data_IF_940555695242
#
_entry.id   IF_940555695242
#
_cell.length_a   1.000
_cell.length_b   1.000
_cell.length_c   1.000
_cell.angle_alpha   90.00
_cell.angle_beta   90.00
_cell.angle_gamma   90.00
#
_symmetry.space_group_name_H-M   'P 1'
#
loop_
_entity.id
_entity.type
_entity.pdbx_description
1 polymer ?
#
# COMPACT_ATOMS: atom_id res chain seq x y z
N UNK A 1 7.95 -14.62 5.42
CA UNK A 1 7.01 -13.25 4.74
C UNK A 1 6.59 -12.70 6.17
N UNK A 2 5.78 -13.17 6.91
CA UNK A 2 4.94 -12.24 8.02
C UNK A 2 6.30 -11.72 9.01
N UNK A 3 7.50 -12.52 9.35
CA UNK A 3 8.18 -11.93 10.19
C UNK A 3 9.17 -10.80 9.55
N UNK A 4 9.33 -11.34 8.02
CA UNK A 4 10.20 -9.95 7.42
C UNK A 4 9.49 -8.59 7.67
N UNK A 5 7.92 -9.14 7.03
CA UNK A 5 7.38 -7.38 6.97
C UNK A 5 6.67 -7.34 8.68
N UNK A 6 7.00 -7.35 9.70
CA UNK A 6 6.82 -7.39 11.18
C UNK A 6 8.22 -6.46 11.22
N UNK A 7 8.94 -6.51 10.71
CA UNK A 7 10.39 -6.16 11.08
C UNK A 7 10.53 -4.99 10.08
N UNK A 8 10.22 -4.71 9.20
CA UNK A 8 10.10 -3.47 7.91
C UNK A 8 9.13 -2.98 8.86
N UNK A 9 7.98 -3.04 9.33
CA UNK A 9 6.96 -2.37 9.65
C UNK A 9 7.10 -1.48 11.08
N UNK A 10 7.97 -2.45 11.93
CA UNK A 10 8.78 -1.74 13.27
C UNK A 10 9.74 -0.28 12.49
N UNK A 11 10.68 -1.11 11.16
CA UNK A 11 11.31 -0.04 10.95
C UNK A 11 10.97 1.69 10.25
N UNK A 12 9.70 1.29 9.65
CA UNK A 12 9.16 2.21 9.18
C UNK A 12 7.73 2.94 9.83
N UNK A 13 7.85 3.02 11.14
CA UNK A 13 6.98 3.04 12.21
C UNK A 13 5.14 3.08 11.46
N UNK A 14 5.40 1.52 10.96
CA UNK A 14 4.28 1.06 11.37
C UNK A 14 4.03 -0.30 11.54
N UNK A 15 2.68 -0.76 11.50
CA UNK A 15 2.32 -2.17 11.98
C UNK A 15 1.91 -3.26 11.20
N UNK A 16 2.11 -4.43 11.21
CA UNK A 16 1.15 -5.23 10.81
C UNK A 16 -0.38 -5.89 11.54
N UNK A 17 -1.49 -6.22 10.88
CA UNK A 17 -2.63 -6.27 11.36
C UNK A 17 -2.15 -7.93 11.43
N UNK A 18 -2.59 -8.21 13.19
CA UNK A 18 -2.51 -9.65 13.54
C UNK A 18 -4.27 -10.14 13.26
N UNK A 19 -4.59 -11.28 12.26
CA UNK A 19 -5.62 -11.89 11.89
C UNK A 19 -5.30 -12.95 11.57
N UNK A 20 -5.70 -14.02 12.72
CA UNK A 20 -5.32 -15.30 12.67
C UNK A 20 -5.56 -16.20 11.70
N UNK A 21 -6.82 -15.86 11.45
CA UNK A 21 -7.76 -17.02 10.32
C UNK A 21 -6.82 -16.54 8.16
N UNK A 22 -6.42 -15.75 9.16
CA UNK A 22 -5.98 -15.12 7.13
C UNK A 22 -4.25 -15.79 7.16
N UNK A 23 -4.44 -17.22 6.90
CA UNK A 23 -3.20 -17.55 6.27
C UNK A 23 -2.15 -16.83 4.94
N UNK A 24 -2.65 -16.08 4.16
CA UNK A 24 -2.35 -15.89 2.77
C UNK A 24 -1.68 -14.57 2.70
N UNK A 25 -2.62 -13.92 2.99
CA UNK A 25 -2.64 -12.31 2.64
C UNK A 25 -2.36 -11.65 4.35
N UNK A 26 -1.39 -10.54 4.24
CA UNK A 26 -1.00 -10.09 5.00
C UNK A 26 -1.56 -8.25 5.28
N UNK A 27 -1.97 -7.60 6.41
CA UNK A 27 -1.76 -6.02 5.50
C UNK A 27 -1.05 -5.34 6.59
N UNK A 28 -0.13 -3.98 6.28
CA UNK A 28 0.38 -3.16 6.75
C UNK A 28 -0.12 -1.87 6.84
N UNK A 29 -0.09 -1.26 7.74
CA UNK A 29 -0.74 -0.03 8.20
C UNK A 29 -0.32 0.90 7.54
N UNK A 30 -0.33 1.62 7.00
CA UNK A 30 -0.23 3.05 6.00
C UNK A 30 -0.55 4.19 7.24
N UNK A 31 -0.01 4.54 8.17
CA UNK A 31 -0.66 5.42 9.43
C UNK A 31 0.27 6.43 9.59
N UNK A 32 1.77 6.08 8.69
CA UNK A 32 2.72 7.32 8.62
C UNK A 32 2.55 8.06 7.26
N UNK A 33 1.64 7.59 6.39
CA UNK A 33 1.60 7.95 5.03
C UNK A 33 -0.02 8.62 4.73
N UNK A 34 0.51 10.16 4.53
CA UNK A 34 -1.02 10.77 4.75
C UNK A 34 -2.19 10.01 3.62
N UNK A 35 -3.20 10.83 4.23
CA UNK A 35 -4.26 9.97 2.96
C UNK A 35 -4.61 10.03 1.69
N UNK A 36 -4.24 11.40 1.66
CA UNK A 36 -4.23 11.89 0.03
C UNK A 36 -3.05 11.50 -0.80
N UNK A 37 -2.05 10.91 -0.18
CA UNK A 37 -0.80 10.18 -0.97
C UNK A 37 -0.90 8.97 -0.87
N UNK A 38 -1.65 8.12 0.32
CA UNK A 38 -2.02 6.57 -0.31
C UNK A 38 -1.92 6.22 -1.55
N UNK A 39 -2.94 6.74 -2.54
CA UNK A 39 -2.81 5.98 -3.59
C UNK A 39 -1.76 6.43 -4.83
N UNK A 40 -1.04 7.17 -4.31
CA UNK A 40 0.39 7.81 -5.18
C UNK A 40 1.27 6.86 -4.51
N UNK A 41 1.22 6.60 -3.32
CA UNK A 41 2.18 5.20 -2.62
C UNK A 41 1.84 3.93 -3.53
N UNK A 42 0.79 3.56 -3.97
CA UNK A 42 0.53 2.06 -4.46
C UNK A 42 1.05 2.33 -5.80
N UNK A 43 0.66 3.75 -6.57
CA UNK A 43 1.28 3.88 -8.06
C UNK A 43 3.12 3.97 -7.96
N UNK A 44 3.42 4.34 -6.96
CA UNK A 44 4.79 4.29 -7.13
C UNK A 44 5.58 2.95 -6.78
N UNK A 45 4.76 1.98 -6.01
CA UNK A 45 5.02 0.46 -6.23
C UNK A 45 4.99 -0.40 -7.19
N UNK A 46 3.87 0.13 -7.89
CA UNK A 46 3.60 -0.70 -9.06
C UNK A 46 4.60 0.36 -10.12
N UNK A 47 5.04 1.14 -10.17
CA UNK A 47 6.19 1.19 -11.02
C UNK A 47 7.75 1.02 -10.84
N UNK A 48 7.71 0.47 -9.66
CA UNK A 48 8.67 0.37 -8.69
C UNK A 48 8.72 -1.50 -8.87
N UNK A 49 8.02 -1.94 -10.00
CA UNK A 49 8.20 -3.49 -10.40
C UNK A 49 7.36 -4.32 -9.14
N UNK A 50 7.07 -3.69 -8.21
CA UNK A 50 6.07 -4.55 -7.00
C UNK A 50 4.55 -4.69 -7.79
N UNK A 51 4.39 -6.15 -8.09
CA UNK A 51 2.68 -6.17 -8.58
C UNK A 51 2.17 -6.98 -7.60
N UNK A 52 1.00 -6.97 -7.67
CA UNK A 52 0.56 -8.02 -6.88
C UNK A 52 -0.51 -7.23 -5.18
N UNK A 53 1.02 -5.97 -4.98
CA UNK A 53 0.51 -5.62 -3.55
C UNK A 53 -0.77 -4.40 -4.03
N UNK A 54 -1.64 -4.64 -2.97
CA UNK A 54 -2.60 -3.80 -2.96
C UNK A 54 -3.04 -2.40 -1.85
N UNK A 55 -2.72 -1.16 -2.24
CA UNK A 55 -3.20 -0.05 -1.01
C UNK A 55 -4.92 0.07 -1.03
N UNK A 56 -5.14 -0.23 0.23
CA UNK A 56 -6.50 -0.09 0.57
C UNK A 56 -6.59 1.72 1.26
N UNK A 57 -6.84 2.51 0.41
CA UNK A 57 -6.79 3.93 1.00
C UNK A 57 -8.06 4.01 1.74
N UNK A 58 -7.47 4.96 2.96
CA UNK A 58 -8.40 5.87 4.02
C UNK A 58 -9.41 6.00 3.09
N UNK A 59 -10.89 6.34 3.53
CA UNK A 59 -11.55 7.08 2.75
C UNK A 59 -12.84 6.77 3.32
N UNK A 60 -13.89 7.94 2.86
CA UNK A 60 -15.75 7.55 3.39
C UNK A 60 -16.18 7.89 1.89
N UNK A 61 -15.52 7.41 0.67
CA UNK A 61 -16.44 7.24 -0.97
C UNK A 61 -17.22 6.03 -0.57
N UNK A 62 -18.32 6.40 -1.62
CA UNK A 62 -18.88 5.27 -1.66
C UNK A 62 -18.90 5.19 -3.60
N UNK A 63 -18.36 3.77 -3.46
CA UNK A 63 -18.60 3.02 -4.98
C UNK A 63 -19.91 2.58 -5.41
N UNK A 64 -20.36 2.98 -7.14
CA UNK A 64 -21.49 2.14 -7.22
C UNK A 64 -21.06 0.95 -7.81
N UNK A 65 -21.94 -0.21 -7.73
CA UNK A 65 -21.97 -1.22 -8.51
C UNK A 65 -22.85 -2.03 -8.95
N UNK A 66 -23.04 -2.39 -9.99
CA UNK A 66 -25.16 -2.73 -10.43
C UNK A 66 -25.91 -2.33 -9.38
N UNK A 67 -25.72 -0.96 -8.97
CA UNK A 67 -27.02 -0.22 -8.54
C UNK A 67 -26.25 -0.61 -6.87
N UNK A 68 -25.59 -1.10 -6.70
CA UNK A 68 -25.14 -1.32 -5.18
C UNK A 68 -23.88 -0.09 -4.22
N UNK A 69 -24.48 0.04 -3.27
CA UNK A 69 -23.45 1.30 -2.61
C UNK A 69 -22.47 0.36 -1.98
N UNK A 70 -21.56 0.87 -2.44
CA UNK A 70 -20.11 0.32 -1.27
C UNK A 70 -19.57 1.41 -0.58
N UNK A 71 -20.02 1.88 0.50
CA UNK A 71 -18.62 2.80 1.42
C UNK A 71 -17.28 2.56 1.82
N UNK A 72 -16.15 3.07 1.22
CA UNK A 72 -14.92 2.27 1.34
C UNK A 72 -14.67 0.55 0.81
N UNK A 73 -15.02 0.70 -0.93
CA UNK A 73 -14.82 0.00 -1.51
C UNK A 73 -13.46 -0.71 -1.88
N UNK A 74 -13.77 -2.04 -1.47
CA UNK A 74 -12.20 -2.91 -1.10
C UNK A 74 -11.54 -2.71 -0.02
N UNK A 75 -12.15 -2.43 0.96
CA UNK A 75 -11.51 -2.77 2.93
C UNK A 75 -12.21 -3.76 3.58
N UNK A 76 -13.59 -3.95 2.15
CA UNK A 76 -14.52 -5.37 2.91
C UNK A 76 -15.23 -4.44 4.46
N UNK A 77 -15.44 -3.40 4.50
CA UNK A 77 -16.21 -3.19 5.59
C UNK A 77 -16.53 -1.39 5.54
N UNK A 78 -17.81 -1.13 5.73
CA UNK A 78 -17.67 0.51 5.74
C UNK A 78 -17.20 1.32 6.85
N UNK A 79 -16.92 0.61 7.84
CA UNK A 79 -16.02 1.48 8.71
C UNK A 79 -14.42 2.10 8.39
N UNK A 80 -14.11 3.30 8.82
CA UNK A 80 -13.22 4.28 8.78
C UNK A 80 -12.02 3.40 9.75
N UNK A 81 -10.67 3.33 8.25
CA UNK A 81 -9.46 2.29 8.77
C UNK A 81 -8.70 3.89 8.41
N UNK A 82 -6.73 3.63 8.79
CA UNK A 82 -5.90 4.57 8.70
C UNK A 82 -5.48 4.09 7.35
N UNK A 83 -6.10 3.47 6.26
CA UNK A 83 -5.26 2.79 4.96
C UNK A 83 -4.36 1.82 5.14
N UNK A 84 -4.25 0.83 4.20
CA UNK A 84 -3.21 -0.17 4.44
C UNK A 84 -2.80 -1.11 3.24
N UNK A 85 -1.78 -1.51 3.18
CA UNK A 85 -1.02 -1.83 2.04
C UNK A 85 -1.35 -3.65 2.76
N UNK A 86 -2.10 -4.55 1.21
CA UNK A 86 -2.17 -5.39 1.16
C UNK A 86 -1.06 -6.62 0.17
N UNK A 87 -0.58 -7.10 1.07
CA UNK A 87 0.35 -8.14 0.14
C UNK A 87 0.06 -9.85 0.42
N UNK A 88 0.19 -10.64 -0.02
CA UNK A 88 0.06 -12.03 0.12
C UNK A 88 1.33 -13.15 -0.46
N UNK A 89 1.81 -14.08 0.17
CA UNK A 89 2.43 -15.03 0.24
C UNK A 89 2.12 -16.56 -0.94
N UNK A 90 1.93 -16.00 -2.41
CA UNK A 90 1.43 -17.12 -3.02
C UNK A 90 1.72 -17.79 -2.84
N UNK A 91 1.10 -19.34 -3.73
CA UNK A 91 2.50 -20.26 -4.33
C UNK A 91 2.86 -20.56 -5.14
N UNK A 92 4.19 -20.80 -5.46
CA UNK A 92 5.27 -20.77 -5.94
C UNK A 92 6.32 -19.56 -6.18
N UNK A 93 5.81 -18.66 -5.02
CA UNK A 93 6.49 -17.41 -4.87
C UNK A 93 8.38 -17.63 -3.88
N UNK A 94 9.02 -17.68 -4.93
CA UNK A 94 10.38 -18.06 -4.23
C UNK A 94 11.07 -16.59 -3.18
N UNK A 95 12.15 -17.71 -1.91
CA UNK A 95 12.75 -16.64 -1.26
C UNK A 95 13.37 -14.97 -1.83
N UNK A 96 13.80 -15.34 -3.24
CA UNK A 96 14.50 -14.43 -3.71
C UNK A 96 13.66 -13.04 -4.33
N UNK A 97 12.45 -13.39 -4.76
CA UNK A 97 11.42 -12.86 -4.75
C UNK A 97 11.03 -12.05 -3.69
N UNK A 98 10.79 -12.95 -2.55
CA UNK A 98 10.65 -11.90 -1.14
C UNK A 98 11.67 -10.91 -0.77
N UNK A 99 12.91 -11.67 -1.19
CA UNK A 99 13.66 -10.06 -0.44
C UNK A 99 13.87 -8.87 -1.40
N UNK A 100 13.45 -9.10 -2.53
CA UNK A 100 13.86 -8.27 -3.39
C UNK A 100 12.53 -7.38 -3.46
N UNK A 101 11.22 -8.16 -2.67
CA UNK A 101 10.06 -6.50 -2.80
C UNK A 101 10.51 -6.17 -1.37
N UNK A 102 11.53 -7.01 -0.19
CA UNK A 102 11.25 -6.03 1.10
C UNK A 102 12.32 -5.27 0.53
N UNK A 103 13.39 -5.01 -0.36
CA UNK A 103 14.27 -4.64 -0.58
C UNK A 103 13.81 -3.25 -1.17
N UNK A 104 12.84 -3.08 -2.31
CA UNK A 104 12.35 -2.48 -2.77
C UNK A 104 11.28 -1.48 -2.04
N UNK A 105 10.03 -2.01 -1.26
CA UNK A 105 9.78 -1.61 -0.25
C UNK A 105 10.21 -0.74 1.01
N UNK A 106 11.27 -1.55 1.06
CA UNK A 106 12.33 -0.45 2.13
C UNK A 106 12.61 0.71 1.60
N UNK A 107 13.03 1.06 0.01
CA UNK A 107 13.44 2.09 -0.43
C UNK A 107 12.36 3.04 -0.72
N UNK A 108 11.28 2.14 -1.63
CA UNK A 108 10.29 3.24 -1.59
C UNK A 108 9.91 3.91 -0.32
N UNK A 109 9.56 3.15 0.61
CA UNK A 109 9.08 4.24 2.26
C UNK A 109 9.98 4.88 2.11
N UNK A 110 11.17 4.56 2.24
CA UNK A 110 12.73 5.81 2.63
C UNK A 110 12.40 6.91 2.03
N UNK A 111 12.66 6.81 0.53
CA UNK A 111 12.29 7.57 -0.20
C UNK A 111 10.76 8.27 -0.23
N UNK A 112 10.02 8.17 0.53
CA UNK A 112 8.32 8.53 0.54
C UNK A 112 8.28 8.74 1.68
N UNK A 113 9.15 8.91 2.94
CA UNK A 113 9.42 9.55 4.03
C UNK A 113 10.49 10.51 3.87
N UNK A 114 11.44 10.38 3.18
CA UNK A 114 12.46 11.71 2.54
C UNK A 114 11.86 12.91 2.04
N UNK A 115 10.87 12.44 1.56
CA UNK A 115 10.51 13.03 0.30
C UNK A 115 8.78 13.78 1.18
N UNK A 116 8.98 13.85 2.65
CA UNK A 116 8.13 15.32 3.21
C UNK A 116 7.95 16.44 2.60
N UNK A 117 9.48 17.03 1.31
CA UNK A 117 9.42 18.13 1.26
C UNK A 117 9.57 17.62 -0.49
N UNK A 118 8.30 16.63 -1.14
CA UNK A 118 8.17 16.93 -2.54
C UNK A 118 7.37 17.68 -3.40
N UNK A 119 7.55 19.24 -2.35
CA UNK A 119 7.50 20.48 -3.36
C UNK A 119 8.47 20.57 -4.27
N UNK A 120 8.54 21.18 -5.78
CA UNK A 120 9.77 21.13 -6.43
C UNK A 120 11.11 20.46 -6.23
N UNK A 121 10.91 19.11 -7.80
CA UNK A 121 11.48 19.42 -8.79
C UNK A 121 11.41 18.23 -9.32
N UNK A 122 11.08 18.41 -10.32
CA UNK A 122 11.52 17.31 -11.61
C UNK A 122 11.58 16.08 -12.15
N UNK A 123 10.36 15.45 -11.77
CA UNK A 123 10.05 14.24 -12.55
C UNK A 123 8.58 13.69 -12.14
N UNK A 124 7.87 14.92 -12.54
CA UNK A 124 6.19 14.77 -12.54
C UNK A 124 6.34 15.49 -14.01
N UNK A 125 6.73 15.25 -14.93
CA UNK A 125 6.23 16.12 -16.35
C UNK A 125 5.15 15.35 -17.28
N UNK A 126 4.85 13.69 -16.69
CA UNK A 126 4.47 13.02 -17.69
C UNK A 126 3.17 12.15 -16.46
N UNK A 127 2.54 12.81 -15.48
CA UNK A 127 1.21 12.46 -14.81
C UNK A 127 -0.05 13.36 -14.49
N UNK A 128 0.15 14.80 -15.24
CA UNK A 128 -0.95 15.36 -15.57
C UNK A 128 -1.54 15.79 -16.94
N UNK A 129 -2.61 14.52 -17.11
CA UNK A 129 -3.72 14.73 -18.22
C UNK A 129 -4.23 13.49 -18.83
N UNK A 130 -4.62 13.20 -17.76
CA UNK A 130 -6.07 11.91 -17.94
C UNK A 130 -6.95 12.12 -17.26
N UNK A 131 -7.58 13.06 -17.54
CA UNK A 131 -9.18 13.51 -17.06
C UNK A 131 -10.07 12.10 -17.24
N UNK A 132 -10.82 11.18 -16.94
CA UNK A 132 -11.60 10.57 -17.16
C UNK A 132 -13.36 11.46 -16.58
#
# INVERSE_FOLDING_TARGET
MKNLLMSLASNIGESVYDVEDNLISLALTLSTIPQEKQSLFGSILFNRGVTGARVVVSTTKTTVIDGYHFVNFGSHSSEQHGGYLNMACGVGMSEAEVDELFSRLKAVYENFSRKKSFATRGDISSYEDVEY
#
